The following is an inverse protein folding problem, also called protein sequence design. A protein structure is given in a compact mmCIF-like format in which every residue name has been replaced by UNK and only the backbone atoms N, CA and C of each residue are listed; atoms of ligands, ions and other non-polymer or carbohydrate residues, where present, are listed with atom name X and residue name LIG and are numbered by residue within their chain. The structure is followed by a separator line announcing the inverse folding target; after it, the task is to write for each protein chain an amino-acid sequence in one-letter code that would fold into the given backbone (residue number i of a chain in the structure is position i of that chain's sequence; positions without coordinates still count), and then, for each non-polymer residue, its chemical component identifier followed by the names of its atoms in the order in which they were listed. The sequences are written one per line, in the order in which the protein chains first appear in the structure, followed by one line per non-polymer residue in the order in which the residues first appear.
data_IF_243497965875
#
_entry.id   IF_243497965875
#
_cell.length_a   1.000
_cell.length_b   1.000
_cell.length_c   1.000
_cell.angle_alpha   90.00
_cell.angle_beta   90.00
_cell.angle_gamma   90.00
#
_symmetry.space_group_name_H-M   'P 1'
#
loop_
_entity.id
_entity.type
_entity.pdbx_description
1 polymer ?
#
# COMPACT_ATOMS: atom_id res chain seq x y z
N UNK A 1 9.33 28.08 -10.16
CA UNK A 1 8.38 27.68 -11.48
C UNK A 1 7.46 28.65 -12.20
N UNK A 2 7.35 28.99 -13.28
CA UNK A 2 6.54 30.00 -13.89
C UNK A 2 5.76 30.03 -13.42
N UNK A 3 4.84 31.16 -13.49
CA UNK A 3 3.22 31.34 -12.60
C UNK A 3 2.71 30.76 -13.78
N UNK A 4 1.20 30.14 -13.17
CA UNK A 4 0.45 29.30 -13.63
C UNK A 4 0.90 27.82 -14.11
N UNK A 5 1.56 27.43 -13.88
CA UNK A 5 2.21 26.16 -13.63
C UNK A 5 1.58 24.67 -12.87
N UNK A 6 1.59 23.70 -12.97
CA UNK A 6 1.21 22.81 -11.92
C UNK A 6 2.00 21.86 -11.71
N UNK A 7 1.81 21.90 -10.39
CA UNK A 7 2.91 20.53 -10.03
C UNK A 7 2.65 19.85 -9.56
N UNK A 8 2.25 18.29 -10.02
CA UNK A 8 2.30 17.17 -9.44
C UNK A 8 2.85 15.80 -8.65
N UNK A 9 2.99 15.93 -7.65
CA UNK A 9 3.79 15.39 -6.63
C UNK A 9 3.17 14.00 -6.48
N UNK A 10 3.45 12.87 -7.06
CA UNK A 10 3.38 11.58 -7.14
C UNK A 10 3.94 10.42 -6.15
N UNK A 11 4.48 11.24 -5.42
CA UNK A 11 5.42 10.37 -3.77
C UNK A 11 4.41 10.10 -2.63
N UNK A 12 4.49 9.12 -2.01
CA UNK A 12 3.86 8.87 -0.90
C UNK A 12 4.86 9.91 0.32
N UNK A 13 4.63 10.60 1.45
CA UNK A 13 5.33 11.41 1.64
C UNK A 13 3.81 11.92 3.29
N UNK A 14 4.51 13.13 4.26
CA UNK A 14 3.26 13.47 5.09
C UNK A 14 2.34 14.35 4.61
N UNK A 15 1.47 14.06 4.80
CA UNK A 15 0.63 15.17 4.41
C UNK A 15 0.61 16.87 4.89
N UNK A 16 1.33 16.96 6.04
CA UNK A 16 2.29 18.36 6.54
C UNK A 16 2.63 18.68 5.00
N UNK A 17 3.82 17.93 4.68
CA UNK A 17 4.41 18.26 3.72
C UNK A 17 3.87 18.59 2.39
N UNK A 18 2.83 17.62 1.81
CA UNK A 18 2.06 18.38 0.65
C UNK A 18 1.38 19.63 0.65
N UNK A 19 0.91 20.22 2.38
CA UNK A 19 0.54 20.91 2.36
C UNK A 19 1.42 22.22 2.54
N UNK A 20 2.61 22.35 3.05
CA UNK A 20 3.90 22.74 2.82
C UNK A 20 4.07 22.86 1.34
N UNK A 21 4.31 22.10 0.48
CA UNK A 21 4.69 22.25 -1.16
C UNK A 21 3.51 23.39 -1.90
N UNK A 22 1.79 22.97 -1.39
CA UNK A 22 1.11 23.35 -1.77
C UNK A 22 1.22 25.36 -1.48
N UNK A 23 1.44 25.78 -0.38
CA UNK A 23 1.25 26.33 0.60
C UNK A 23 2.71 27.44 -0.01
N UNK A 24 3.67 26.90 -0.46
CA UNK A 24 5.06 27.55 -1.35
C UNK A 24 4.25 27.92 -2.68
N UNK A 25 3.81 26.79 -3.34
CA UNK A 25 4.04 26.52 -4.87
C UNK A 25 2.54 28.14 -4.97
N UNK A 26 1.31 28.21 -4.01
CA UNK A 26 1.08 29.15 -4.41
C UNK A 26 1.09 30.41 -4.31
N UNK A 27 2.58 30.61 -3.36
CA UNK A 27 3.68 32.45 -3.69
C UNK A 27 3.81 32.50 -4.79
N UNK A 28 3.85 31.69 -5.60
CA UNK A 28 4.85 31.59 -7.06
C UNK A 28 4.16 31.72 -8.00
N UNK A 29 2.63 31.49 -7.39
CA UNK A 29 1.19 31.56 -8.34
C UNK A 29 1.42 30.79 -9.27
N UNK A 30 1.46 29.41 -8.58
CA UNK A 30 1.79 27.95 -9.29
C UNK A 30 0.91 26.77 -8.41
N UNK A 31 -0.20 25.99 -9.15
CA UNK A 31 -0.71 25.08 -8.33
C UNK A 31 -0.21 24.37 -8.04
N UNK A 32 0.02 23.49 -7.09
CA UNK A 32 0.21 22.32 -6.61
C UNK A 32 -0.88 21.07 -6.39
N UNK A 33 -0.61 19.58 -6.69
CA UNK A 33 -1.52 18.80 -6.12
C UNK A 33 -0.23 17.54 -5.88
N UNK A 34 -1.08 16.94 -4.16
CA UNK A 34 -0.19 15.66 -4.14
C UNK A 34 -1.51 14.43 -4.80
N UNK A 35 -0.31 13.96 -5.34
CA UNK A 35 -1.13 12.81 -5.96
C UNK A 35 -0.72 11.37 -5.00
N UNK A 36 -1.32 10.39 -4.35
CA UNK A 36 -1.08 9.35 -4.07
C UNK A 36 -1.73 7.95 -5.00
N UNK A 37 -0.88 6.88 -5.58
CA UNK A 37 -1.44 5.86 -6.04
C UNK A 37 -1.68 4.77 -5.23
N UNK A 38 -2.52 3.95 -5.27
CA UNK A 38 -2.94 2.74 -4.91
C UNK A 38 -3.84 1.87 -5.87
N UNK A 39 -3.20 0.59 -5.81
CA UNK A 39 -4.08 -0.64 -6.57
C UNK A 39 -5.09 -1.59 -5.95
N UNK A 40 -5.64 -2.16 -6.81
CA UNK A 40 -5.98 -3.37 -6.72
C UNK A 40 -5.98 -3.86 -8.30
N UNK A 41 -5.05 -4.32 -8.09
CA UNK A 41 -5.31 -5.33 -9.96
C UNK A 41 -7.00 -5.65 -10.08
N UNK A 42 -6.92 -5.20 -11.23
CA UNK A 42 -8.26 -6.33 -11.97
C UNK A 42 -6.95 -7.52 -13.50
N UNK A 43 -7.58 -8.89 -12.44
CA UNK A 43 -6.55 -9.50 -13.25
C UNK A 43 -7.33 -10.08 -14.58
N UNK A 44 -6.67 -10.22 -15.32
CA UNK A 44 -6.64 -11.68 -16.19
C UNK A 44 -4.62 -12.29 -16.02
N UNK A 45 -4.27 -13.57 -15.75
CA UNK A 45 -2.90 -13.67 -15.55
C UNK A 45 -2.47 -13.28 -16.76
N UNK A 46 -0.77 -12.56 -16.05
CA UNK A 46 0.16 -13.60 -16.63
C UNK A 46 1.39 -13.16 -15.88
N UNK A 47 2.26 -14.05 -15.83
CA UNK A 47 4.08 -14.06 -15.67
C UNK A 47 4.65 -13.37 -16.26
N UNK A 48 5.70 -12.62 -15.83
CA UNK A 48 7.30 -12.14 -15.94
C UNK A 48 7.63 -11.61 -14.71
N UNK A 49 9.00 -11.81 -14.40
CA UNK A 49 9.68 -11.20 -14.00
C UNK A 49 10.35 -10.04 -13.99
N UNK A 50 10.23 -9.00 -13.26
CA UNK A 50 10.59 -7.50 -12.85
C UNK A 50 11.52 -6.62 -11.26
N UNK A 51 12.21 -6.05 -11.94
CA UNK A 51 12.82 -5.23 -10.95
C UNK A 51 12.42 -4.23 -10.87
N UNK A 52 12.24 -2.75 -9.26
CA UNK A 52 11.49 -2.05 -8.96
C UNK A 52 11.60 -0.90 -9.08
N UNK A 53 10.50 0.25 -9.61
CA UNK A 53 10.04 1.50 -9.72
C UNK A 53 8.98 1.91 -8.74
N UNK A 54 9.17 2.95 -7.87
CA UNK A 54 8.00 3.81 -6.62
C UNK A 54 7.04 4.30 -6.91
N UNK A 55 5.94 3.78 -7.48
CA UNK A 55 4.67 4.48 -7.54
C UNK A 55 3.74 3.07 -7.39
N UNK A 56 2.94 3.55 -6.23
CA UNK A 56 1.95 2.47 -5.29
C UNK A 56 0.92 2.08 -5.99
N UNK A 57 1.19 0.58 -7.16
CA UNK A 57 0.31 0.19 -8.06
C UNK A 57 0.67 -1.35 -7.78
N UNK A 58 1.64 -1.44 -7.34
CA UNK A 58 2.61 -2.59 -7.75
C UNK A 58 3.32 -1.80 -9.10
N UNK A 59 4.13 -2.61 -9.40
CA UNK A 59 4.81 -2.53 -10.81
C UNK A 59 3.77 -2.61 -12.02
N UNK A 60 3.07 -3.96 -11.74
CA UNK A 60 1.89 -4.11 -13.09
C UNK A 60 0.91 -3.16 -13.12
N UNK A 61 0.32 -2.24 -11.79
CA UNK A 61 -0.55 -1.61 -12.12
C UNK A 61 0.10 -0.32 -12.93
N UNK A 62 1.43 -0.02 -12.57
CA UNK A 62 1.74 1.08 -13.54
C UNK A 62 1.97 1.15 -14.72
N UNK A 63 2.56 -0.07 -15.41
CA UNK A 63 2.81 -0.51 -16.53
C UNK A 63 1.71 -0.90 -17.48
N UNK A 64 0.41 -1.55 -16.54
CA UNK A 64 -0.65 -2.05 -17.20
C UNK A 64 -1.48 -0.36 -17.70
N UNK A 65 -1.20 0.79 -16.82
CA UNK A 65 -1.88 2.01 -16.96
C UNK A 65 -3.22 1.81 -15.62
N UNK A 66 -3.60 1.16 -15.29
CA UNK A 66 -4.27 0.64 -14.21
C UNK A 66 -4.76 1.32 -12.86
N UNK A 67 -3.18 2.11 -12.70
CA UNK A 67 -3.44 2.53 -11.49
C UNK A 67 -4.87 3.87 -10.62
N UNK A 68 -4.90 3.12 -9.01
CA UNK A 68 -5.55 4.20 -8.79
C UNK A 68 -5.20 5.32 -8.18
N UNK A 69 -5.62 6.76 -8.60
CA UNK A 69 -4.65 7.70 -8.47
C UNK A 69 -5.57 8.70 -7.39
N UNK A 70 -5.28 8.99 -5.93
CA UNK A 70 -5.58 9.85 -5.33
C UNK A 70 -5.27 11.15 -4.80
N UNK A 71 -5.87 12.29 -5.42
CA UNK A 71 -5.58 13.87 -5.74
C UNK A 71 -6.47 14.18 -4.88
N UNK A 72 -5.14 15.22 -3.65
CA UNK A 72 -5.20 16.65 -3.10
C UNK A 72 -4.69 17.82 -3.86
N UNK A 73 -5.44 18.60 -3.85
CA UNK A 73 -5.32 20.08 -4.66
C UNK A 73 -6.74 20.86 -4.56
N UNK A 74 -6.20 21.72 -5.69
CA UNK A 74 -7.50 22.56 -6.26
C UNK A 74 -8.17 22.02 -7.31
N UNK A 75 -9.16 21.79 -7.30
CA UNK A 75 -10.38 21.26 -8.01
C UNK A 75 -9.86 21.53 -9.46
N UNK A 76 -9.71 22.85 -9.89
CA UNK A 76 -9.56 23.56 -11.01
C UNK A 76 -8.22 22.76 -11.95
N UNK A 77 -6.94 22.57 -11.11
CA UNK A 77 -5.84 22.34 -11.20
C UNK A 77 -5.99 21.08 -11.51
N UNK A 78 -6.64 19.63 -11.05
CA UNK A 78 -6.71 18.72 -11.00
C UNK A 78 -7.78 18.33 -12.39
N UNK A 79 -8.61 19.44 -12.58
CA UNK A 79 -9.54 19.00 -13.65
C UNK A 79 -8.60 19.22 -14.84
N UNK A 80 -7.93 20.38 -15.11
CA UNK A 80 -6.46 20.64 -16.02
C UNK A 80 -5.36 19.48 -16.25
N UNK A 81 -5.08 18.55 -15.21
CA UNK A 81 -3.85 17.09 -15.21
C UNK A 81 -5.12 15.87 -15.52
N UNK A 82 -6.03 16.02 -15.04
CA UNK A 82 -6.92 14.89 -15.14
C UNK A 82 -6.53 13.96 -16.43
N UNK A 83 -6.71 14.61 -17.79
CA UNK A 83 -6.43 13.91 -19.22
C UNK A 83 -4.86 12.79 -19.12
N UNK A 84 -3.69 14.17 -17.95
CA UNK A 84 -2.54 13.28 -18.35
C UNK A 84 -2.62 12.07 -17.43
N UNK A 85 -3.37 12.50 -16.02
CA UNK A 85 -3.38 11.25 -15.26
C UNK A 85 -4.62 9.73 -15.52
N UNK A 86 -5.12 10.35 -16.61
CA UNK A 86 -6.32 8.80 -17.39
C UNK A 86 -4.99 8.06 -18.35
N UNK A 87 -4.09 8.45 -18.65
CA UNK A 87 -2.90 7.95 -19.11
C UNK A 87 -2.40 6.56 -18.36
N UNK A 88 -2.30 6.70 -16.74
CA UNK A 88 -2.03 5.88 -16.14
C UNK A 88 -2.38 5.25 -15.14
N UNK A 89 -3.84 5.69 -14.81
CA UNK A 89 -4.84 5.16 -14.05
C UNK A 89 -6.02 5.17 -14.51
N UNK A 90 -7.15 3.83 -14.30
CA UNK A 90 -7.94 3.78 -14.66
C UNK A 90 -9.07 4.27 -13.31
N UNK A 91 -8.65 4.55 -12.04
CA UNK A 91 -9.45 4.97 -10.81
C UNK A 91 -9.39 6.61 -10.30
N UNK A 92 -9.56 7.97 -10.77
CA UNK A 92 -8.79 8.57 -10.31
C UNK A 92 -9.93 9.40 -9.52
N UNK A 93 -9.54 9.91 -8.46
CA UNK A 93 -11.11 10.50 -7.37
C UNK A 93 -9.66 11.81 -6.84
N UNK A 94 -10.70 12.98 -6.85
CA UNK A 94 -10.74 14.42 -5.71
C UNK A 94 -10.89 14.01 -4.52
N UNK A 95 -9.89 14.34 -4.07
CA UNK A 95 -10.12 13.29 -2.49
C UNK A 95 -10.45 14.94 -1.67
N UNK A 96 -10.51 15.99 -1.99
CA UNK A 96 -10.41 17.78 -1.36
C UNK A 96 -8.92 18.24 -1.04
N UNK A 97 -8.81 19.24 -0.59
CA UNK A 97 -7.19 19.95 -0.48
C UNK A 97 -6.55 19.66 -0.56
N UNK A 98 -5.26 20.14 -0.45
CA UNK A 98 -3.64 20.12 -0.36
C UNK A 98 -3.91 19.03 0.87
N UNK A 99 -3.24 17.73 0.85
CA UNK A 99 -2.34 16.88 1.88
C UNK A 99 -3.82 15.53 1.79
N UNK A 100 -5.09 16.07 1.17
CA UNK A 100 -6.13 14.76 1.34
C UNK A 100 -5.56 13.82 0.34
N UNK A 101 -5.11 13.80 -0.43
CA UNK A 101 -4.28 12.43 -1.26
C UNK A 101 -3.57 11.87 -0.38
N UNK A 102 -2.30 12.56 0.11
CA UNK A 102 -1.75 11.93 1.63
C UNK A 102 -2.88 10.96 2.30
N UNK A 103 -3.16 11.79 3.16
CA UNK A 103 -4.33 11.29 4.09
C UNK A 103 -5.40 9.83 3.67
N UNK A 104 -5.68 10.19 1.96
CA UNK A 104 -6.67 9.19 1.70
C UNK A 104 -5.30 7.91 1.45
N UNK A 105 -3.96 7.97 1.02
CA UNK A 105 -3.26 6.72 1.00
C UNK A 105 -2.93 6.13 2.44
N UNK A 106 -2.85 6.76 3.84
CA UNK A 106 -2.84 6.22 4.83
C UNK A 106 -4.13 5.73 5.18
N UNK A 107 -4.99 5.86 4.53
CA UNK A 107 -6.52 4.85 4.52
C UNK A 107 -5.96 3.89 4.69
N UNK A 108 -5.81 3.82 3.17
CA UNK A 108 -4.98 2.09 2.31
C UNK A 108 -4.12 1.68 2.97
N UNK A 109 -3.39 2.07 3.68
CA UNK A 109 -2.24 1.31 4.21
C UNK A 109 -2.38 0.50 5.49
N UNK A 110 -3.13 1.58 5.96
CA UNK A 110 -4.01 1.04 7.40
C UNK A 110 -4.91 0.21 7.40
N UNK A 111 -5.59 -0.18 5.93
CA UNK A 111 -6.63 -1.12 5.64
C UNK A 111 -5.68 -2.68 5.76
N UNK A 112 -4.66 -2.67 4.51
CA UNK A 112 -3.60 -3.16 4.07
C UNK A 112 -2.61 -3.79 5.09
N UNK A 113 -2.34 -2.85 6.37
CA UNK A 113 -1.36 -3.47 7.14
C UNK A 113 -2.45 -4.84 8.20
N UNK A 114 -3.70 -3.96 8.40
CA UNK A 114 -4.09 -4.74 9.56
C UNK A 114 -4.96 -5.79 8.85
N UNK A 115 -5.93 -6.39 7.83
CA UNK A 115 -6.11 -7.43 7.04
C UNK A 115 -5.13 -8.21 6.50
N UNK A 116 -3.29 -8.15 6.60
CA UNK A 116 -2.43 -8.59 6.30
C UNK A 116 -2.49 -9.64 7.37
N UNK A 117 -2.52 -9.17 9.28
CA UNK A 117 -2.43 -9.84 10.14
C UNK A 117 -3.25 -11.03 9.91
N UNK A 118 -4.84 -10.86 9.54
CA UNK A 118 -5.56 -11.70 9.43
C UNK A 118 -5.59 -12.77 8.53
N UNK A 119 -5.13 -12.41 7.10
CA UNK A 119 -4.92 -13.14 6.09
C UNK A 119 -3.97 -14.30 6.70
N UNK A 120 -2.40 -14.13 6.94
CA UNK A 120 -1.29 -14.18 7.88
C UNK A 120 -1.89 -15.35 8.94
N UNK A 121 -2.88 -15.13 9.91
CA UNK A 121 -2.77 -15.85 11.17
C UNK A 121 -4.31 -16.76 10.60
N UNK A 122 -4.79 -16.71 9.73
CA UNK A 122 -6.58 -17.66 9.38
C UNK A 122 -5.19 -18.34 8.25
N UNK A 123 -4.27 -18.34 7.50
CA UNK A 123 -3.37 -19.31 7.15
C UNK A 123 -3.04 -20.40 7.71
N UNK A 124 -1.94 -19.53 8.71
CA UNK A 124 -1.25 -20.07 9.80
C UNK A 124 -2.42 -20.90 10.39
N UNK A 125 -3.42 -20.65 11.15
CA UNK A 125 -4.35 -21.79 11.44
C UNK A 125 -5.00 -23.04 10.69
N UNK A 126 -5.05 -22.71 9.46
CA UNK A 126 -5.68 -23.38 8.46
C UNK A 126 -4.32 -24.32 7.98
N UNK A 127 -3.01 -24.43 8.09
CA UNK A 127 -1.98 -25.40 7.78
C UNK A 127 -2.10 -26.45 9.44
N UNK A 128 -1.97 -25.35 10.48
CA UNK A 128 -1.84 -25.71 11.49
C UNK A 128 -3.23 -26.72 12.00
N UNK A 129 -4.02 -26.84 11.65
CA UNK A 129 -5.62 -27.80 11.82
C UNK A 129 -5.25 -28.92 10.68
N UNK A 130 -4.28 -29.05 9.64
CA UNK A 130 -4.28 -29.84 8.43
C UNK A 130 -5.27 -29.68 7.55
N UNK A 131 -5.41 -28.25 6.81
CA UNK A 131 -6.68 -28.35 5.98
C UNK A 131 -5.38 -27.84 5.03
N UNK A 132 -6.08 -27.94 3.55
CA UNK A 132 -5.44 -27.54 2.44
C UNK A 132 -5.48 -25.68 2.47
N UNK A 133 -4.56 -25.21 2.65
CA UNK A 133 -4.99 -23.99 2.52
C UNK A 133 -5.02 -23.51 0.89
N UNK A 134 -4.68 -23.76 0.03
CA UNK A 134 -5.45 -23.06 -0.97
C UNK A 134 -6.99 -23.83 -1.22
N UNK A 135 -7.23 -24.70 -0.77
CA UNK A 135 -9.08 -24.87 -0.75
C UNK A 135 -9.70 -24.48 0.90
N UNK A 136 -8.62 -23.76 1.35
CA UNK A 136 -9.43 -23.08 2.52
C UNK A 136 -9.21 -21.43 1.69
N UNK A 137 -8.71 -20.96 1.19
CA UNK A 137 -8.51 -19.72 0.39
C UNK A 137 -9.29 -19.74 -0.54
N UNK A 138 -9.84 -20.68 -1.26
CA UNK A 138 -10.88 -20.46 -2.41
C UNK A 138 -12.11 -20.81 -1.60
N UNK A 139 -12.33 -21.09 -0.45
CA UNK A 139 -13.42 -21.34 0.65
C UNK A 139 -13.82 -19.93 0.78
N UNK A 140 -13.22 -19.44 1.23
CA UNK A 140 -13.41 -17.92 2.26
C UNK A 140 -13.09 -17.06 1.28
N UNK A 141 -12.22 -16.78 0.32
CA UNK A 141 -11.93 -15.79 -0.62
C UNK A 141 -13.09 -15.43 -1.02
N UNK A 142 -13.96 -16.06 -1.25
CA UNK A 142 -15.25 -15.94 -2.01
C UNK A 142 -16.76 -15.35 -0.95
N UNK A 143 -16.37 -15.75 -0.33
CA UNK A 143 -17.11 -15.30 0.91
C UNK A 143 -16.89 -13.70 1.98
N UNK A 144 -17.19 -13.95 3.33
CA UNK A 144 -17.49 -12.22 3.45
C UNK A 144 -15.95 -12.15 4.18
N UNK A 145 -15.08 -13.01 4.35
CA UNK A 145 -13.83 -13.18 4.35
C UNK A 145 -12.72 -12.50 3.39
N UNK A 146 -13.90 -12.63 2.07
CA UNK A 146 -12.75 -12.58 0.78
C UNK A 146 -12.24 -10.85 0.84
N UNK A 147 -11.00 -10.59 0.54
CA UNK A 147 -10.18 -9.56 0.54
C UNK A 147 -9.52 -9.99 -0.74
N UNK A 148 -8.68 -8.45 -1.39
CA UNK A 148 -7.52 -8.82 -2.61
C UNK A 148 -6.65 -9.74 -1.89
N UNK A 149 -6.22 -9.36 -0.38
CA UNK A 149 -5.25 -10.07 -0.12
C UNK A 149 -4.92 -11.06 0.07
N UNK A 150 -6.53 -11.99 0.52
CA UNK A 150 -5.98 -13.34 0.47
C UNK A 150 -6.31 -14.36 -1.04
N UNK A 151 -7.02 -13.55 -1.82
CA UNK A 151 -7.11 -14.35 -3.48
C UNK A 151 -6.07 -13.61 -3.76
N UNK A 152 -5.15 -12.72 -3.54
CA UNK A 152 -4.07 -12.49 -4.34
C UNK A 152 -2.43 -12.88 -4.15
N UNK A 153 -2.93 -12.79 -2.70
CA UNK A 153 -1.03 -12.82 -1.70
C UNK A 153 -1.27 -14.15 -0.90
N UNK A 154 -2.40 -14.80 -0.78
CA UNK A 154 -2.45 -16.21 -0.38
C UNK A 154 -2.65 -16.89 -1.23
N UNK A 155 -2.30 -17.27 -1.94
CA UNK A 155 -1.79 -18.48 -3.12
C UNK A 155 -0.18 -17.59 -2.87
N UNK A 156 -0.13 -16.70 -2.84
CA UNK A 156 1.74 -16.77 -2.97
C UNK A 156 2.49 -17.13 -1.60
N UNK A 157 1.49 -16.84 -0.34
CA UNK A 157 1.97 -17.50 0.74
C UNK A 157 2.17 -18.87 0.94
N UNK A 158 1.18 -19.34 0.43
CA UNK A 158 0.98 -21.37 0.26
C UNK A 158 2.19 -22.09 -0.48
N UNK A 159 2.28 -20.93 -1.58
CA UNK A 159 3.53 -21.47 -2.77
C UNK A 159 4.97 -20.96 -1.81
N UNK A 160 5.08 -20.50 -0.83
CA UNK A 160 6.74 -20.10 -0.17
C UNK A 160 7.31 -18.68 -0.76
N UNK A 161 6.12 -17.95 -1.81
CA UNK A 161 6.71 -16.52 -2.56
C UNK A 161 6.69 -15.50 -2.28
N UNK A 162 7.47 -15.15 -1.67
CA UNK A 162 7.78 -13.93 -1.10
C UNK A 162 8.51 -12.97 -1.55
N UNK A 163 8.77 -12.86 -3.62
CA UNK A 163 8.86 -11.77 -4.35
C UNK A 163 8.02 -10.33 -4.18
N UNK A 164 8.57 -9.27 -4.03
CA UNK A 164 7.71 -8.23 -3.95
C UNK A 164 6.67 -7.76 -4.56
N UNK A 165 6.05 -7.48 -4.26
CA UNK A 165 4.50 -6.36 -5.33
C UNK A 165 5.01 -5.35 -4.64
N UNK A 166 5.19 -5.25 -3.52
CA UNK A 166 5.28 -4.24 -2.81
C UNK A 166 6.14 -4.51 -0.78
N UNK A 167 7.26 -3.68 -1.44
CA UNK A 167 8.01 -3.99 -0.33
C UNK A 167 8.38 -3.83 1.22
N UNK A 168 8.15 -4.34 2.37
CA UNK A 168 7.98 -4.67 3.56
C UNK A 168 8.98 -3.37 3.71
N UNK A 169 10.12 -2.89 3.47
CA UNK A 169 11.13 -1.34 3.56
C UNK A 169 9.86 -0.11 3.16
N UNK A 170 8.99 0.00 2.12
CA UNK A 170 8.43 1.12 2.16
C UNK A 170 7.20 0.91 2.50
N UNK A 171 6.67 -0.06 3.06
CA UNK A 171 5.62 -0.47 3.84
C UNK A 171 5.73 0.01 5.06
N UNK A 172 7.29 -0.16 5.66
CA UNK A 172 7.28 0.17 7.46
C UNK A 172 7.05 2.08 7.29
N UNK A 173 7.87 2.50 6.14
CA UNK A 173 7.80 3.85 5.98
C UNK A 173 6.37 5.01 6.16
N UNK A 174 5.36 3.91 5.11
CA UNK A 174 4.19 4.22 5.10
C UNK A 174 3.32 4.18 6.69
N UNK A 175 3.68 2.97 7.33
CA UNK A 175 2.73 3.00 8.53
C UNK A 175 3.54 3.89 9.17
N UNK A 176 4.92 4.30 9.28
CA UNK A 176 5.01 5.18 10.34
C UNK A 176 4.55 6.50 9.78
N UNK A 177 4.45 7.08 8.66
CA UNK A 177 3.61 8.32 8.68
C UNK A 177 2.36 8.07 8.89
N UNK A 178 1.31 6.98 8.65
CA UNK A 178 0.10 7.26 9.15
C UNK A 178 0.00 6.57 10.69
N UNK A 179 1.12 6.64 11.58
CA UNK A 179 1.58 6.70 12.89
C UNK A 179 1.38 7.68 13.24
N UNK A 180 2.08 8.80 12.90
CA UNK A 180 2.43 9.87 12.84
C UNK A 180 1.54 10.71 12.99
N UNK A 181 0.86 10.63 12.02
CA UNK A 181 -0.29 11.54 11.56
C UNK A 181 -1.62 11.29 12.46
N UNK A 182 -1.68 9.88 13.09
CA UNK A 182 -2.95 9.30 13.58
C UNK A 182 -2.35 9.84 14.69
N UNK A 183 -1.15 10.04 15.71
CA UNK A 183 -0.81 10.88 16.58
C UNK A 183 -1.07 12.41 16.78
N UNK A 184 -0.99 13.25 15.40
CA UNK A 184 -0.98 14.40 15.50
C UNK A 184 -2.68 14.87 15.47
N UNK A 185 -2.90 13.95 14.60
CA UNK A 185 -5.01 14.13 14.93
C UNK A 185 -5.54 13.44 16.38
N UNK A 186 -4.73 13.06 17.30
CA UNK A 186 -5.19 12.10 19.07
C UNK A 186 -5.82 10.93 18.39
N UNK A 187 -5.55 10.55 17.47
CA UNK A 187 -6.32 9.20 17.19
C UNK A 187 -5.45 7.72 17.41
N UNK A 188 -6.08 7.06 18.39
CA UNK A 188 -5.25 5.74 18.84
C UNK A 188 -5.71 4.72 18.15
N UNK A 189 -4.80 3.89 17.46
CA UNK A 189 -4.91 3.11 16.41
C UNK A 189 -4.11 1.27 16.65
N UNK A 190 -4.49 1.01 17.61
CA UNK A 190 -3.75 -0.19 18.17
C UNK A 190 -3.54 -1.11 16.92
N UNK A 191 -4.48 -1.50 16.53
CA UNK A 191 -4.39 -2.60 15.22
C UNK A 191 -2.99 -1.99 14.41
N UNK A 192 -2.77 -0.85 13.79
CA UNK A 192 -2.28 -0.24 12.99
C UNK A 192 -0.40 -0.38 13.79
N UNK A 193 -0.16 -0.15 15.04
CA UNK A 193 0.49 -0.17 15.89
C UNK A 193 0.84 -1.72 16.02
N UNK A 194 0.04 -2.32 16.19
CA UNK A 194 0.42 -3.83 16.15
C UNK A 194 1.23 -4.50 15.04
N UNK A 195 0.46 -4.14 13.79
CA UNK A 195 0.76 -4.50 12.19
C UNK A 195 2.35 -4.06 12.07
N UNK A 196 2.68 -2.72 12.54
CA UNK A 196 4.39 -1.77 12.20
C UNK A 196 5.22 -2.71 13.24
N UNK A 197 4.98 -3.57 14.07
CA UNK A 197 5.93 -4.29 14.77
C UNK A 197 5.84 -5.29 14.56
N UNK A 198 4.69 -5.75 13.79
CA UNK A 198 4.96 -7.50 13.11
C UNK A 198 6.26 -7.72 11.87
N UNK A 199 5.66 -6.47 11.13
CA UNK A 199 6.66 -5.52 9.19
C UNK A 199 7.69 -5.51 10.10
N UNK A 200 8.35 -4.74 11.55
CA UNK A 200 9.49 -4.78 12.03
C UNK A 200 10.19 -6.01 12.23
N UNK A 201 9.54 -6.49 12.16
CA UNK A 201 10.28 -7.67 12.91
C UNK A 201 10.42 -8.68 11.81
N UNK A 202 9.94 -8.52 10.30
CA UNK A 202 9.86 -8.78 9.18
C UNK A 202 11.23 -8.36 8.49
N UNK A 203 11.44 -6.67 9.01
CA UNK A 203 12.44 -5.63 8.65
C UNK A 203 14.41 -6.53 9.02
N UNK A 204 14.23 -6.54 10.26
CA UNK A 204 15.23 -6.43 11.16
C UNK A 204 16.26 -7.98 11.04
N UNK A 205 17.28 -8.08 10.83
CA UNK A 205 18.37 -9.28 10.77
C UNK A 205 18.62 -9.40 12.35
N UNK A 206 18.81 -10.85 12.48
CA UNK A 206 19.21 -11.90 11.68
C UNK A 206 17.83 -12.89 11.36
N UNK A 207 16.60 -12.35 11.72
CA UNK A 207 15.62 -13.13 11.38
C UNK A 207 15.57 -13.09 10.31
N UNK A 208 15.54 -12.28 9.07
CA UNK A 208 15.42 -12.57 7.73
C UNK A 208 16.76 -11.77 7.03
N UNK A 209 17.72 -12.35 6.14
CA UNK A 209 18.54 -11.90 5.42
C UNK A 209 17.92 -10.90 4.28
N UNK A 210 17.96 -9.78 3.87
CA UNK A 210 16.85 -8.49 3.51
C UNK A 210 15.45 -8.91 3.65
N UNK A 211 15.02 -8.98 4.59
CA UNK A 211 13.21 -8.91 5.04
C UNK A 211 12.78 -7.95 4.48
N UNK A 212 13.74 -6.62 4.58
CA UNK A 212 12.60 -5.46 4.18
C UNK A 212 12.60 -5.46 2.59
N UNK A 213 13.25 -6.43 1.71
CA UNK A 213 13.14 -6.24 0.37
C UNK A 213 12.38 -7.66 0.06
N UNK A 214 11.49 -8.30 0.83
CA UNK A 214 10.50 -8.95 0.63
C UNK A 214 8.92 -7.77 0.37
N UNK A 215 8.13 -9.23 -0.11
CA UNK A 215 6.72 -8.35 -0.29
C UNK A 215 6.19 -8.80 1.33
N UNK A 216 4.70 -7.93 0.93
CA UNK A 216 4.27 -7.27 2.49
C UNK A 216 3.81 -8.80 2.92
N UNK A 217 3.28 -9.68 2.13
CA UNK A 217 3.20 -11.02 2.37
C UNK A 217 3.84 -12.37 3.05
N UNK A 218 5.45 -11.34 3.16
CA UNK A 218 6.15 -12.04 4.42
C UNK A 218 6.01 -11.97 5.73
N UNK A 219 5.05 -10.97 6.02
CA UNK A 219 4.63 -11.28 7.37
C UNK A 219 4.35 -12.15 7.76
N UNK A 220 3.75 -13.23 7.19
CA UNK A 220 3.61 -15.12 7.75
C UNK A 220 4.92 -15.35 8.13
N UNK A 221 6.66 -15.20 7.69
CA UNK A 221 7.60 -15.84 8.15
C UNK A 221 7.52 -15.25 9.52
N UNK A 222 7.01 -13.97 10.14
CA UNK A 222 7.19 -13.48 10.99
C UNK A 222 6.60 -14.16 12.60
N UNK A 223 5.38 -14.67 11.69
CA UNK A 223 4.11 -15.09 12.53
C UNK A 223 4.76 -16.89 12.59
N UNK A 224 5.25 -17.15 11.88
CA UNK A 224 5.89 -18.78 11.84
C UNK A 224 6.74 -18.58 12.74
N UNK A 225 7.84 -17.89 13.19
CA UNK A 225 8.60 -17.55 13.96
C UNK A 225 8.11 -17.71 15.55
N UNK A 226 7.57 -16.76 15.72
CA UNK A 226 6.79 -16.42 16.99
C UNK A 226 5.85 -17.97 17.32
N UNK A 227 5.71 -18.93 16.63
CA UNK A 227 4.78 -20.01 16.71
C UNK A 227 5.87 -20.91 16.65
N UNK A 228 7.20 -20.91 16.43
CA UNK A 228 7.61 -22.29 16.20
C UNK A 228 7.21 -23.28 15.16
N UNK A 229 6.65 -22.50 14.14
CA UNK A 229 6.18 -23.23 12.81
C UNK A 229 7.60 -22.96 11.70
N UNK A 230 7.41 -23.85 10.75
CA UNK A 230 7.71 -24.16 9.26
C UNK A 230 6.55 -24.55 8.51
N UNK A 231 6.06 -23.82 7.62
CA UNK A 231 5.45 -24.79 6.37
C UNK A 231 6.25 -25.50 5.63
#
# INVERSE_FOLDING_TARGET
MQPGGIIVDMTTSEPSLAKEIFDQAQRQGVSSIDGNVTVYPFSPSTNENTLQAPVSGGDVGAREATLSIMAGGDVDAIARVLPLLKLMGKNIRHMGGAGAGQHTKMVNQILIATNMIGVVEGLLYAYKSGLDMNEAIAAVGAGAAGSWSINNLGPRIAKRDFNPGFMVEHFLKDLGIALKESQAMGLSLPGLALANQLFVAVQVPPTYTNGGRLGTQALMLALEKLNNIHL
#
